data_IF_189629361070
#
_entry.id   IF_189629361070
#
_cell.length_a   1.000
_cell.length_b   1.000
_cell.length_c   1.000
_cell.angle_alpha   90.00
_cell.angle_beta   90.00
_cell.angle_gamma   90.00
#
_symmetry.space_group_name_H-M   'P 1'
#
loop_
_entity.id
_entity.type
_entity.pdbx_description
1 polymer ?
#
# COMPACT_ATOMS: atom_id res chain seq x y z
N UNK A 1 -8.81 -54.32 -47.40
CA UNK A 1 -8.65 -55.90 -47.26
C UNK A 1 -8.82 -56.40 -45.73
N UNK A 2 -9.53 -57.15 -45.84
CA UNK A 2 -10.07 -57.84 -44.03
C UNK A 2 -9.03 -58.66 -44.26
N UNK A 3 -8.67 -59.03 -42.80
CA UNK A 3 -8.78 -60.32 -41.96
C UNK A 3 -9.01 -60.06 -40.46
N UNK A 4 -9.44 -60.91 -40.17
CA UNK A 4 -10.00 -60.83 -38.39
C UNK A 4 -9.06 -62.39 -38.22
N UNK A 5 -9.04 -62.46 -36.71
CA UNK A 5 -8.67 -63.64 -35.94
C UNK A 5 -8.74 -64.14 -34.79
N UNK A 6 -10.23 -64.44 -34.44
CA UNK A 6 -10.83 -64.97 -32.98
C UNK A 6 -10.23 -66.04 -33.13
N UNK A 7 -9.64 -66.07 -31.83
CA UNK A 7 -9.55 -68.00 -30.82
C UNK A 7 -10.18 -67.78 -29.45
N UNK A 8 -11.31 -68.67 -29.03
CA UNK A 8 -12.15 -68.41 -28.22
C UNK A 8 -11.58 -70.07 -27.50
N UNK A 9 -12.17 -69.75 -26.40
CA UNK A 9 -12.00 -71.35 -25.45
C UNK A 9 -10.99 -71.68 -24.73
N UNK A 10 -11.04 -72.17 -23.11
CA UNK A 10 -12.00 -73.10 -22.51
C UNK A 10 -12.28 -72.40 -20.82
N UNK A 11 -13.42 -72.81 -20.37
CA UNK A 11 -13.59 -73.06 -19.35
C UNK A 11 -13.05 -73.86 -18.00
N UNK A 12 -12.76 -73.94 -16.44
CA UNK A 12 -13.06 -74.94 -15.52
C UNK A 12 -14.22 -74.71 -14.36
N UNK A 13 -15.08 -74.91 -14.65
CA UNK A 13 -15.50 -74.38 -13.11
C UNK A 13 -15.59 -75.81 -11.68
N UNK A 14 -15.68 -75.61 -10.49
CA UNK A 14 -15.40 -76.70 -9.51
C UNK A 14 -16.25 -75.55 -8.21
N UNK A 15 -17.33 -76.15 -8.43
CA UNK A 15 -18.52 -75.85 -6.98
C UNK A 15 -18.27 -76.37 -5.95
N UNK A 16 -18.05 -76.28 -4.58
CA UNK A 16 -18.43 -76.98 -3.70
C UNK A 16 -19.13 -76.04 -2.39
N UNK A 17 -20.47 -76.33 -2.40
CA UNK A 17 -21.17 -76.88 -1.09
C UNK A 17 -20.73 -76.72 0.28
N UNK A 18 -21.19 -76.23 1.70
CA UNK A 18 -22.70 -76.03 2.56
C UNK A 18 -21.80 -75.36 3.62
N UNK A 19 -22.47 -74.37 4.00
CA UNK A 19 -23.65 -74.89 4.93
C UNK A 19 -23.74 -73.25 5.81
N UNK A 20 -25.06 -73.05 6.34
CA UNK A 20 -25.44 -71.56 6.61
C UNK A 20 -25.59 -72.21 7.94
N UNK A 21 -25.60 -71.11 9.21
CA UNK A 21 -26.76 -70.72 10.62
C UNK A 21 -26.72 -69.52 10.30
N UNK A 22 -27.53 -68.31 10.62
CA UNK A 22 -27.74 -67.03 11.29
C UNK A 22 -27.29 -66.75 12.69
N UNK A 23 -26.65 -65.38 12.45
CA UNK A 23 -26.78 -64.74 14.18
C UNK A 23 -26.79 -63.25 14.01
N UNK A 24 -27.72 -62.51 14.08
CA UNK A 24 -28.43 -61.26 14.08
C UNK A 24 -27.27 -60.26 15.24
N UNK A 25 -26.70 -59.58 14.19
CA UNK A 25 -26.56 -58.00 15.31
C UNK A 25 -27.29 -57.00 15.10
N UNK A 26 -28.00 -56.52 15.70
CA UNK A 26 -29.43 -55.15 16.61
C UNK A 26 -28.02 -54.22 15.69
N UNK A 27 -29.13 -53.27 14.54
CA UNK A 27 -28.17 -51.87 14.18
C UNK A 27 -29.00 -50.92 15.46
N UNK A 28 -28.04 -50.43 16.28
CA UNK A 28 -28.13 -49.31 17.20
C UNK A 28 -28.71 -47.82 16.48
N UNK A 29 -29.85 -47.64 16.43
CA UNK A 29 -30.23 -46.01 15.70
C UNK A 29 -29.96 -44.92 17.03
N UNK A 30 -28.76 -44.44 16.68
CA UNK A 30 -28.87 -42.82 17.30
C UNK A 30 -29.00 -41.85 16.51
N UNK A 31 -29.86 -41.52 16.34
CA UNK A 31 -30.44 -40.00 15.66
C UNK A 31 -29.56 -39.24 16.43
N UNK A 32 -28.60 -38.59 16.04
CA UNK A 32 -28.06 -37.28 16.50
C UNK A 32 -28.44 -36.28 16.30
N UNK A 33 -29.50 -35.63 17.19
CA UNK A 33 -29.89 -34.07 16.96
C UNK A 33 -28.61 -32.79 16.67
N UNK A 34 -28.11 -32.64 15.39
CA UNK A 34 -27.13 -31.75 15.28
C UNK A 34 -28.20 -30.05 15.26
N UNK A 35 -28.42 -29.56 16.78
CA UNK A 35 -28.48 -28.66 16.97
C UNK A 35 -27.67 -27.26 15.95
N UNK A 36 -27.87 -27.22 15.28
CA UNK A 36 -27.00 -26.02 14.78
C UNK A 36 -27.01 -24.56 15.69
N UNK A 37 -26.18 -24.41 16.54
CA UNK A 37 -25.79 -22.77 17.36
C UNK A 37 -25.46 -22.50 16.44
N UNK A 38 -26.03 -21.21 15.54
CA UNK A 38 -25.49 -20.12 14.78
C UNK A 38 -24.12 -19.36 15.97
N UNK A 39 -23.13 -19.56 15.53
CA UNK A 39 -21.99 -19.15 16.06
C UNK A 39 -22.12 -17.20 15.28
N UNK A 40 -22.34 -16.85 16.41
CA UNK A 40 -22.64 -15.37 16.17
C UNK A 40 -20.96 -14.96 16.25
N UNK A 41 -20.60 -14.65 14.89
CA UNK A 41 -19.43 -14.03 14.33
C UNK A 41 -19.43 -12.82 14.84
N UNK A 42 -18.17 -12.86 16.04
CA UNK A 42 -17.80 -11.76 16.99
C UNK A 42 -17.55 -10.14 16.00
N UNK A 43 -18.53 -9.26 15.82
CA UNK A 43 -18.17 -8.84 14.71
C UNK A 43 -16.65 -7.92 15.06
N UNK A 44 -15.92 -7.92 14.19
CA UNK A 44 -15.00 -7.51 14.11
C UNK A 44 -14.73 -5.55 15.00
N UNK A 45 -13.73 -5.49 15.61
CA UNK A 45 -13.67 -3.81 15.88
C UNK A 45 -13.62 -2.99 14.49
N UNK A 46 -13.01 -2.80 13.68
CA UNK A 46 -13.13 -2.51 12.26
C UNK A 46 -14.38 -2.67 11.78
N UNK A 47 -15.34 -3.02 12.22
CA UNK A 47 -16.82 -3.50 11.44
C UNK A 47 -17.60 -2.71 12.32
N UNK A 48 -17.50 -2.64 13.30
CA UNK A 48 -18.10 -1.71 14.37
C UNK A 48 -17.69 -0.24 14.18
N UNK A 49 -16.53 -0.18 13.98
CA UNK A 49 -16.15 1.27 13.89
C UNK A 49 -16.45 1.62 12.63
N UNK A 50 -16.48 1.25 11.58
CA UNK A 50 -16.72 1.69 10.12
C UNK A 50 -18.22 1.84 9.85
N UNK A 51 -19.08 1.31 11.02
CA UNK A 51 -20.52 0.74 10.72
C UNK A 51 -21.11 2.08 11.17
N UNK A 52 -20.36 2.84 12.63
CA UNK A 52 -20.49 3.93 13.13
C UNK A 52 -20.34 5.30 12.37
N UNK A 53 -18.98 5.36 11.76
CA UNK A 53 -18.12 6.49 10.85
C UNK A 53 -19.87 7.31 10.44
N UNK A 54 -19.89 8.52 9.79
CA UNK A 54 -20.35 9.34 9.15
C UNK A 54 -20.03 9.09 7.86
N UNK A 55 -20.52 9.27 7.00
CA UNK A 55 -19.93 9.72 5.63
C UNK A 55 -18.49 10.85 5.61
N UNK A 56 -18.89 12.06 6.66
CA UNK A 56 -17.94 12.87 6.48
C UNK A 56 -16.58 11.95 7.08
N UNK A 57 -16.48 11.63 7.83
CA UNK A 57 -15.39 10.60 8.70
C UNK A 57 -14.75 9.69 8.14
N UNK A 58 -15.56 8.80 6.87
CA UNK A 58 -15.40 8.12 6.37
C UNK A 58 -14.43 8.80 5.09
N UNK A 59 -14.77 9.99 4.48
CA UNK A 59 -14.26 10.45 3.39
C UNK A 59 -12.93 11.19 3.92
N UNK A 60 -12.88 11.90 4.85
CA UNK A 60 -11.79 12.28 5.82
C UNK A 60 -10.49 11.48 6.19
N UNK A 61 -10.69 10.34 6.42
CA UNK A 61 -9.76 8.76 6.59
C UNK A 61 -9.16 8.47 5.14
N UNK A 62 -9.59 9.40 3.97
CA UNK A 62 -8.94 9.16 2.38
C UNK A 62 -7.52 9.82 2.09
N UNK A 63 -7.46 10.92 3.24
CA UNK A 63 -6.08 11.53 2.98
C UNK A 63 -5.12 11.60 3.95
N UNK A 64 -3.93 11.52 3.11
CA UNK A 64 -2.46 12.40 3.35
C UNK A 64 -2.47 13.54 3.26
N UNK A 65 -3.12 14.46 4.39
CA UNK A 65 -2.88 15.63 4.30
C UNK A 65 -1.20 16.28 4.17
N UNK A 66 -1.15 17.21 3.44
CA UNK A 66 0.19 18.03 3.89
C UNK A 66 -0.03 18.57 5.05
N UNK A 67 1.25 18.59 5.84
CA UNK A 67 1.56 19.23 7.23
C UNK A 67 1.43 20.76 6.65
N UNK A 68 0.91 21.66 7.06
CA UNK A 68 0.59 23.37 6.83
C UNK A 68 0.99 24.01 7.41
N UNK A 69 2.56 23.26 8.22
CA UNK A 69 3.62 24.29 8.83
C UNK A 69 3.21 24.76 9.81
N UNK A 70 2.10 25.12 10.43
CA UNK A 70 1.61 25.25 11.39
C UNK A 70 0.39 24.01 12.21
N UNK A 71 1.47 23.60 13.32
CA UNK A 71 0.87 22.70 14.19
C UNK A 71 -0.43 23.16 14.49
N UNK A 72 -1.10 24.70 15.27
CA UNK A 72 -2.18 24.76 15.60
C UNK A 72 -2.86 24.43 14.58
N UNK A 73 -3.80 25.38 13.12
CA UNK A 73 -4.06 24.87 11.67
C UNK A 73 -4.55 23.15 11.83
N UNK A 74 -2.71 22.73 11.62
CA UNK A 74 -3.19 21.51 11.04
C UNK A 74 -3.78 20.23 12.55
N UNK A 75 -3.85 20.40 13.61
CA UNK A 75 -4.43 20.00 14.39
C UNK A 75 -6.10 20.59 14.45
N UNK A 76 -6.61 21.51 14.18
CA UNK A 76 -7.92 21.98 14.19
C UNK A 76 -8.13 21.81 12.64
N UNK A 77 -7.38 20.75 11.53
CA UNK A 77 -7.72 20.57 10.22
C UNK A 77 -7.71 18.39 10.48
N UNK A 78 -6.84 18.49 11.30
CA UNK A 78 -6.91 16.83 11.81
C UNK A 78 -8.26 16.77 12.03
N UNK A 79 -8.82 17.28 13.20
CA UNK A 79 -10.20 17.63 14.00
C UNK A 79 -11.09 17.25 12.85
N UNK A 80 -11.25 18.60 12.31
CA UNK A 80 -12.54 19.34 11.63
C UNK A 80 -12.63 18.20 10.68
N UNK A 81 -11.94 17.64 9.91
CA UNK A 81 -11.51 17.25 8.19
C UNK A 81 -11.44 15.59 8.83
N UNK A 82 -11.67 15.18 9.92
CA UNK A 82 -11.59 13.45 10.88
C UNK A 82 -10.27 12.91 9.57
N UNK A 83 -9.08 13.64 9.15
CA UNK A 83 -7.99 13.09 8.50
C UNK A 83 -7.89 11.88 8.91
N UNK A 84 -7.00 10.94 7.73
CA UNK A 84 -6.71 9.28 7.67
C UNK A 84 -5.49 9.47 8.35
N UNK A 85 -4.59 10.23 7.65
CA UNK A 85 -2.61 10.49 7.60
C UNK A 85 -2.49 12.36 7.42
N UNK A 86 -1.50 12.31 7.95
CA UNK A 86 -0.93 13.79 7.42
C UNK A 86 0.41 13.42 6.99
N UNK A 87 1.33 14.31 5.97
CA UNK A 87 2.60 14.05 5.73
C UNK A 87 3.30 15.12 6.11
N UNK A 88 4.58 14.63 6.96
CA UNK A 88 5.83 15.54 7.48
C UNK A 88 6.21 16.40 5.97
N UNK A 89 7.29 17.21 5.77
CA UNK A 89 8.09 18.35 5.18
C UNK A 89 9.49 18.27 5.75
N UNK A 90 10.30 18.65 5.14
CA UNK A 90 12.07 19.25 5.90
C UNK A 90 11.29 20.64 6.96
N UNK A 91 10.27 21.03 6.95
CA UNK A 91 9.77 22.59 7.41
C UNK A 91 9.38 22.29 8.48
N UNK A 92 8.92 20.53 8.59
CA UNK A 92 7.71 20.28 9.73
C UNK A 92 9.02 20.15 10.65
N UNK A 93 9.97 19.67 10.57
CA UNK A 93 11.46 19.60 11.40
C UNK A 93 12.21 20.81 12.20
N UNK A 94 12.28 21.90 11.03
CA UNK A 94 12.94 23.07 11.31
C UNK A 94 12.91 23.62 12.80
N UNK A 95 13.80 24.32 13.44
CA UNK A 95 13.46 25.47 14.39
C UNK A 95 12.73 24.45 15.61
N UNK A 96 12.83 23.22 16.26
CA UNK A 96 12.04 23.06 17.27
C UNK A 96 12.99 22.03 18.06
N UNK A 97 13.12 22.28 19.08
CA UNK A 97 13.53 21.22 20.08
C UNK A 97 12.73 19.84 20.52
N UNK A 98 13.17 18.90 20.70
CA UNK A 98 12.45 17.63 20.60
C UNK A 98 11.35 17.73 21.49
N UNK A 99 11.55 18.51 22.48
CA UNK A 99 10.14 18.42 23.36
C UNK A 99 8.85 18.76 22.80
N UNK A 100 9.50 20.34 21.89
CA UNK A 100 8.18 20.53 21.05
C UNK A 100 7.92 19.81 19.77
N UNK A 101 8.66 19.12 19.24
CA UNK A 101 8.00 17.94 18.19
C UNK A 101 7.70 16.82 18.79
N UNK A 102 7.80 16.48 19.90
CA UNK A 102 7.57 15.37 20.32
C UNK A 102 5.66 15.87 21.13
N UNK A 103 5.83 16.80 21.69
CA UNK A 103 4.26 17.68 21.98
C UNK A 103 3.26 17.76 20.88
N UNK A 104 3.76 18.09 19.66
CA UNK A 104 3.27 18.22 18.40
C UNK A 104 2.85 16.77 17.94
N UNK A 105 3.21 15.97 18.08
CA UNK A 105 2.93 14.13 17.55
C UNK A 105 2.05 14.00 17.98
N UNK A 106 2.38 14.26 19.93
CA UNK A 106 1.19 13.95 20.83
C UNK A 106 -0.07 14.68 20.46
N UNK A 107 -0.38 15.94 20.18
CA UNK A 107 -0.71 16.68 20.14
C UNK A 107 -1.88 16.20 18.63
N UNK A 108 -1.13 15.70 17.21
CA UNK A 108 -1.72 15.03 16.53
C UNK A 108 -2.42 13.83 16.82
N UNK A 109 -1.96 12.86 16.97
CA UNK A 109 -2.34 11.87 17.55
C UNK A 109 -3.73 12.26 18.78
N UNK A 110 -4.30 13.32 19.49
CA UNK A 110 -4.95 13.38 20.22
C UNK A 110 -6.15 13.78 19.75
N UNK A 111 -5.88 14.76 18.51
CA UNK A 111 -7.10 15.61 17.72
C UNK A 111 -7.49 14.42 17.05
N UNK A 112 -6.75 13.16 16.60
CA UNK A 112 -7.63 12.42 15.40
C UNK A 112 -8.65 11.01 16.41
N UNK A 113 -9.70 11.08 15.76
CA UNK A 113 -10.75 10.03 16.13
C UNK A 113 -10.88 8.63 15.99
N UNK A 114 -9.73 8.21 14.78
CA UNK A 114 -9.04 7.01 14.54
C UNK A 114 -8.00 6.51 14.73
N UNK A 115 -7.00 7.42 15.13
CA UNK A 115 -5.67 7.71 15.20
C UNK A 115 -4.73 8.30 13.81
N UNK A 116 -4.04 8.95 13.43
CA UNK A 116 -3.30 9.39 12.98
C UNK A 116 -2.30 8.34 12.23
N UNK A 117 -2.25 8.06 10.99
CA UNK A 117 -0.76 8.35 10.04
C UNK A 117 -0.01 9.02 10.05
N UNK A 118 0.76 9.34 10.15
CA UNK A 118 1.86 10.02 10.69
C UNK A 118 3.39 10.00 9.30
N UNK A 119 3.15 10.45 8.22
CA UNK A 119 3.97 10.00 7.37
C UNK A 119 5.56 11.12 7.00
N UNK A 120 6.29 10.63 6.42
CA UNK A 120 7.27 11.41 5.92
C UNK A 120 8.24 10.59 4.71
N UNK A 121 8.83 11.25 4.23
CA UNK A 121 9.94 10.76 3.19
C UNK A 121 11.20 10.27 3.60
N UNK A 122 11.70 9.76 4.28
CA UNK A 122 12.80 9.33 5.10
C UNK A 122 13.65 8.05 4.26
N UNK A 123 14.07 8.40 2.79
CA UNK A 123 14.36 7.36 2.11
C UNK A 123 16.16 7.45 2.10
N UNK A 124 16.58 8.12 2.96
CA UNK A 124 18.41 8.19 2.72
C UNK A 124 18.62 9.17 1.57
N UNK A 125 20.03 9.58 1.98
CA UNK A 125 20.91 10.46 0.95
C UNK A 125 19.80 11.81 0.76
N UNK A 126 19.82 12.25 -0.59
CA UNK A 126 18.90 12.99 -1.24
C UNK A 126 17.57 13.60 -0.90
N UNK A 127 16.62 12.42 -0.52
CA UNK A 127 15.78 12.15 0.25
C UNK A 127 15.90 11.63 1.57
N UNK A 128 16.32 13.16 2.62
CA UNK A 128 15.87 12.89 4.38
C UNK A 128 15.29 13.80 4.55
N UNK A 129 14.87 14.40 5.62
CA UNK A 129 13.99 14.88 6.57
C UNK A 129 14.20 15.08 7.65
N UNK A 130 14.42 14.07 8.73
CA UNK A 130 14.73 14.42 10.03
C UNK A 130 15.87 14.80 10.09
N UNK A 131 17.09 15.14 9.51
CA UNK A 131 18.13 15.52 9.76
C UNK A 131 18.60 17.01 9.09
N UNK A 132 17.29 17.66 9.03
CA UNK A 132 16.74 18.91 8.82
C UNK A 132 16.63 19.65 10.46
N UNK A 133 17.02 19.13 11.37
CA UNK A 133 16.90 19.10 12.76
C UNK A 133 17.59 18.30 13.99
N UNK A 134 18.64 19.08 14.44
CA UNK A 134 19.39 18.44 14.98
C UNK A 134 19.27 17.80 16.46
N UNK A 135 18.16 18.13 16.48
CA UNK A 135 17.01 17.76 18.15
C UNK A 135 16.55 16.79 17.86
N UNK A 136 16.20 16.60 16.73
CA UNK A 136 15.83 14.87 16.69
C UNK A 136 17.03 14.31 16.37
N UNK A 137 17.45 14.40 14.93
CA UNK A 137 19.19 13.42 14.57
C UNK A 137 19.98 14.54 14.18
N UNK A 138 20.89 13.66 14.37
CA UNK A 138 22.41 14.61 14.16
C UNK A 138 23.11 13.51 13.11
N UNK A 139 22.61 12.52 13.22
CA UNK A 139 23.14 11.03 11.60
C UNK A 139 23.00 11.88 10.26
N UNK A 140 24.12 11.46 9.71
CA UNK A 140 23.85 11.53 8.66
C UNK A 140 23.43 10.32 8.05
N UNK A 141 22.46 10.46 6.54
CA UNK A 141 21.19 9.65 6.24
C UNK A 141 22.07 9.00 4.66
N UNK A 142 23.33 8.04 4.93
CA UNK A 142 23.87 6.98 3.72
C UNK A 142 22.54 7.17 2.52
N UNK A 143 22.95 7.30 1.13
CA UNK A 143 21.94 6.74 0.00
C UNK A 143 21.84 5.43 -0.28
N UNK A 144 20.43 4.34 -0.26
CA UNK A 144 20.63 2.97 -0.50
C UNK A 144 21.50 2.54 -1.52
N UNK A 145 21.51 3.34 -2.54
CA UNK A 145 23.18 3.11 -2.84
C UNK A 145 24.72 2.59 -2.41
N UNK A 146 25.18 3.95 -1.42
CA UNK A 146 25.99 3.77 -0.89
C UNK A 146 26.11 2.77 -0.09
N UNK A 147 25.00 2.46 0.99
CA UNK A 147 24.71 1.43 2.18
C UNK A 147 25.01 0.51 1.05
N UNK A 148 24.03 -0.08 0.49
CA UNK A 148 24.33 -1.47 -0.41
C UNK A 148 25.74 -1.61 -1.03
N UNK A 149 26.35 -0.83 -1.88
CA UNK A 149 27.57 -0.56 -2.29
C UNK A 149 28.81 -1.39 -1.18
N UNK A 150 28.37 -0.46 -0.13
CA UNK A 150 29.82 -0.65 1.25
C UNK A 150 29.20 -2.04 2.00
N UNK A 151 28.33 -2.43 1.98
CA UNK A 151 27.65 -3.01 2.98
C UNK A 151 26.68 -4.39 2.85
N UNK A 152 26.24 -4.11 1.26
CA UNK A 152 24.85 -5.12 0.91
C UNK A 152 24.33 -4.92 1.84
N UNK A 153 23.30 -6.49 1.89
CA UNK A 153 22.00 -6.78 2.32
C UNK A 153 21.50 -6.18 3.63
N UNK A 154 23.18 -6.76 4.45
CA UNK A 154 22.86 -6.54 5.67
C UNK A 154 23.05 -4.72 6.11
N UNK A 155 24.08 -4.30 5.90
CA UNK A 155 23.67 -2.82 5.89
C UNK A 155 22.69 -2.11 5.56
N UNK A 156 22.11 -2.61 4.24
CA UNK A 156 20.59 -1.55 4.39
C UNK A 156 19.45 -2.35 5.33
N UNK A 157 19.54 -3.28 6.21
CA UNK A 157 19.12 -4.27 7.12
C UNK A 157 19.24 -2.99 8.44
N UNK A 158 20.08 -2.90 8.49
CA UNK A 158 20.69 -2.31 9.49
C UNK A 158 20.21 -0.82 9.96
N UNK A 159 20.60 -0.25 8.76
CA UNK A 159 20.34 1.37 8.37
C UNK A 159 18.22 1.44 8.52
N UNK A 160 17.71 0.47 7.55
CA UNK A 160 16.18 1.01 7.69
C UNK A 160 15.67 0.39 9.04
N UNK A 161 16.70 -0.56 9.91
CA UNK A 161 15.97 -0.43 11.29
C UNK A 161 15.97 0.48 12.19
N UNK A 162 17.70 1.26 12.02
CA UNK A 162 17.97 2.47 12.80
C UNK A 162 17.23 3.72 12.75
N UNK A 163 16.75 3.64 10.97
CA UNK A 163 16.16 4.76 10.48
C UNK A 163 14.77 4.61 11.26
N UNK A 164 14.02 3.55 10.96
CA UNK A 164 12.51 3.30 11.15
C UNK A 164 12.39 2.94 13.05
N UNK A 165 13.33 3.17 13.55
CA UNK A 165 13.40 2.97 14.89
C UNK A 165 13.88 4.50 15.44
N UNK A 166 14.31 5.33 14.64
CA UNK A 166 14.46 6.77 15.23
C UNK A 166 12.98 7.70 14.88
N UNK A 167 12.33 7.55 13.75
CA UNK A 167 10.95 7.77 13.35
C UNK A 167 9.93 7.21 14.26
N UNK A 168 9.75 5.97 14.49
CA UNK A 168 8.69 5.59 15.34
C UNK A 168 8.99 6.14 16.86
N UNK A 169 10.40 6.38 17.59
CA UNK A 169 10.60 6.87 18.91
C UNK A 169 10.11 8.70 18.60
N UNK A 170 9.88 8.95 17.38
CA UNK A 170 9.65 10.65 17.13
C UNK A 170 8.11 10.47 16.42
N UNK A 171 7.30 9.55 16.66
CA UNK A 171 5.85 9.57 16.63
C UNK A 171 5.71 9.17 15.41
N UNK A 172 6.44 9.21 14.47
CA UNK A 172 6.06 9.07 12.81
C UNK A 172 5.72 7.89 12.74
N UNK A 173 4.92 7.00 12.28
CA UNK A 173 4.49 5.68 11.87
C UNK A 173 4.37 5.66 10.73
N UNK A 174 4.44 6.34 9.68
CA UNK A 174 4.22 5.52 8.12
C UNK A 174 5.84 5.76 7.94
N UNK A 175 6.81 5.42 7.06
CA UNK A 175 7.59 5.63 5.79
C UNK A 175 7.51 5.89 4.72
N UNK A 176 7.60 6.37 3.60
CA UNK A 176 7.87 6.55 2.57
C UNK A 176 8.59 6.12 1.61
N UNK A 177 9.02 4.53 1.98
CA UNK A 177 10.23 3.54 1.74
C UNK A 177 10.06 2.89 2.18
N UNK A 178 10.71 1.76 1.27
CA UNK A 178 12.16 1.92 0.43
C UNK A 178 11.45 2.30 -1.38
N UNK A 179 12.56 2.82 -1.97
CA UNK A 179 12.24 3.24 -3.57
C UNK A 179 12.19 1.84 -4.12
N UNK A 180 11.58 1.36 -4.80
CA UNK A 180 11.38 0.43 -5.78
C UNK A 180 11.72 0.26 -7.32
N UNK A 181 12.01 1.51 -7.64
CA UNK A 181 12.53 2.12 -8.85
C UNK A 181 13.91 1.44 -9.13
N UNK A 182 13.72 1.00 -10.34
CA UNK A 182 15.59 0.57 -11.12
C UNK A 182 15.21 1.77 -12.49
N UNK A 183 16.11 2.72 -12.35
CA UNK A 183 17.08 3.32 -13.21
C UNK A 183 18.49 2.84 -14.05
N UNK A 184 18.08 2.80 -15.32
CA UNK A 184 19.38 2.94 -15.72
C UNK A 184 20.09 3.71 -16.49
N UNK A 185 19.60 4.65 -16.74
CA UNK A 185 20.84 6.01 -17.07
C UNK A 185 20.35 6.63 -15.64
N UNK A 186 22.11 6.92 -15.41
CA UNK A 186 22.49 7.88 -14.14
C UNK A 186 21.68 9.32 -14.23
N UNK A 187 21.44 9.27 -15.31
CA UNK A 187 20.96 11.28 -15.49
C UNK A 187 19.09 10.93 -15.06
N UNK A 188 18.72 9.79 -15.45
CA UNK A 188 17.19 9.81 -14.74
C UNK A 188 17.33 10.84 -13.38
N UNK A 189 16.52 11.67 -12.89
CA UNK A 189 16.27 12.31 -12.04
C UNK A 189 15.39 11.33 -10.86
N UNK A 190 15.21 10.00 -10.72
CA UNK A 190 15.01 8.96 -9.91
C UNK A 190 16.17 8.48 -9.47
N UNK A 191 17.51 8.08 -10.28
CA UNK A 191 18.63 7.30 -10.10
C UNK A 191 19.15 7.62 -9.07
N UNK A 192 19.67 8.14 -7.89
CA UNK A 192 20.29 8.89 -6.97
C UNK A 192 19.78 8.27 -5.63
N UNK A 193 17.98 7.62 -5.43
CA UNK A 193 17.10 7.58 -4.85
C UNK A 193 17.15 6.05 -5.26
N UNK A 194 17.46 5.46 -6.09
CA UNK A 194 17.12 4.14 -6.08
C UNK A 194 18.30 3.24 -5.40
N UNK A 195 18.44 1.83 -5.45
CA UNK A 195 19.50 0.89 -5.13
C UNK A 195 20.84 1.25 -6.36
N UNK A 196 20.48 1.60 -7.25
CA UNK A 196 21.36 2.11 -8.29
C UNK A 196 22.41 0.09 -8.92
N UNK A 197 21.08 -0.16 -8.81
CA UNK A 197 21.54 -2.09 -9.30
C UNK A 197 20.20 -2.47 -9.94
N UNK A 198 19.81 -3.80 -10.66
CA UNK A 198 19.04 -4.08 -11.61
C UNK A 198 17.96 -4.47 -11.10
N UNK A 199 17.01 -4.68 -11.42
CA UNK A 199 15.83 -5.08 -11.20
C UNK A 199 15.76 -6.72 -9.89
N UNK A 200 16.69 -7.85 -10.76
CA UNK A 200 16.72 -9.03 -9.63
C UNK A 200 17.31 -8.34 -8.19
N UNK A 201 18.58 -7.94 -8.46
CA UNK A 201 18.89 -7.11 -7.30
C UNK A 201 18.19 -6.73 -6.46
N UNK A 202 17.35 -5.65 -7.20
CA UNK A 202 16.43 -4.91 -6.09
C UNK A 202 15.39 -5.52 -5.68
N UNK A 203 14.73 -6.86 -6.46
CA UNK A 203 13.82 -7.71 -5.75
C UNK A 203 14.35 -8.33 -4.43
N UNK A 204 15.19 -8.50 -4.39
CA UNK A 204 16.29 -8.88 -3.18
C UNK A 204 16.22 -7.92 -1.79
N UNK A 205 16.61 -7.07 -2.76
CA UNK A 205 17.19 -5.65 -1.41
C UNK A 205 15.52 -5.30 -0.83
N UNK A 206 14.12 -5.32 -1.43
CA UNK A 206 12.85 -4.93 -1.10
C UNK A 206 12.57 -5.22 0.49
N UNK A 207 12.49 -6.96 0.01
CA UNK A 207 11.56 -7.38 0.97
C UNK A 207 12.82 -7.67 2.47
N UNK A 208 14.17 -6.92 2.24
CA UNK A 208 14.87 -7.08 3.31
C UNK A 208 14.48 -5.22 3.99
N UNK A 209 14.28 -4.02 3.28
CA UNK A 209 13.99 -3.02 3.15
C UNK A 209 12.57 -3.02 4.39
N UNK A 210 11.89 -3.42 3.37
CA UNK A 210 10.13 -3.61 3.95
C UNK A 210 10.38 -4.21 5.13
N UNK A 211 10.67 -5.45 5.81
CA UNK A 211 10.58 -6.19 7.08
C UNK A 211 11.57 -5.34 7.74
N UNK A 212 12.79 -4.39 7.46
CA UNK A 212 13.32 -3.64 8.61
C UNK A 212 12.83 -3.17 9.45
N UNK A 213 11.83 -2.19 8.05
CA UNK A 213 10.95 -0.72 8.52
C UNK A 213 9.99 -1.24 9.56
N UNK A 214 8.96 -2.34 8.51
CA UNK A 214 7.75 -3.04 9.53
C UNK A 214 8.74 -3.25 11.37
N UNK A 215 9.59 -3.85 11.51
CA UNK A 215 9.99 -4.35 12.41
C UNK A 215 10.31 -3.63 13.64
N UNK A 216 10.01 -2.45 13.22
CA UNK A 216 9.99 -1.27 14.34
C UNK A 216 9.30 -0.65 14.56
N UNK A 217 7.50 -1.07 13.88
CA UNK A 217 6.28 -0.29 13.90
C UNK A 217 5.90 0.71 13.41
N UNK A 218 6.85 0.81 12.09
CA UNK A 218 6.69 2.13 10.78
C UNK A 218 6.45 1.08 9.83
N UNK A 219 5.04 1.78 9.42
CA UNK A 219 4.76 1.42 7.71
C UNK A 219 5.28 1.83 6.96
N UNK A 220 6.01 0.91 6.22
CA UNK A 220 6.51 0.66 4.47
C UNK A 220 5.83 0.83 3.69
N UNK A 221 6.29 1.71 3.04
CA UNK A 221 5.75 2.20 1.52
C UNK A 221 6.83 2.18 -0.13
N UNK A 222 6.30 1.24 -0.75
CA UNK A 222 6.89 0.89 -1.91
C UNK A 222 6.43 2.28 -2.47
N UNK A 223 7.59 2.59 -3.31
CA UNK A 223 7.40 3.91 -4.37
C UNK A 223 8.56 3.80 -5.97
N UNK A 224 7.83 4.12 -6.66
CA UNK A 224 6.63 4.66 -7.23
C UNK A 224 6.11 3.68 -8.24
N UNK A 225 4.97 3.01 -7.82
CA UNK A 225 4.38 1.99 -8.99
C UNK A 225 3.53 2.64 -10.21
N UNK A 226 3.75 2.17 -11.04
CA UNK A 226 4.33 0.75 -11.11
C UNK A 226 5.94 0.64 -11.73
N UNK A 227 6.65 1.95 -11.28
CA UNK A 227 8.12 1.67 -11.64
C UNK A 227 8.39 2.87 -12.47
N UNK A 228 9.17 3.66 -11.64
CA UNK A 228 9.45 4.96 -13.08
C UNK A 228 10.92 4.77 -14.36
N UNK A 229 11.52 3.34 -13.86
CA UNK A 229 12.30 3.78 -14.83
C UNK A 229 13.06 4.55 -15.38
N UNK A 230 13.42 5.02 -16.72
CA UNK A 230 14.19 5.91 -16.79
C UNK A 230 13.18 7.29 -17.22
N UNK A 231 11.72 7.23 -16.71
CA UNK A 231 11.14 8.30 -17.03
C UNK A 231 10.86 9.97 -16.62
N UNK A 232 10.89 10.79 -17.35
CA UNK A 232 10.94 11.85 -17.26
C UNK A 232 10.44 12.19 -15.32
N UNK A 233 10.91 13.77 -15.35
CA UNK A 233 10.71 14.07 -13.61
C UNK A 233 8.95 14.34 -13.50
N UNK A 234 8.03 13.71 -13.02
CA UNK A 234 6.72 14.36 -13.04
C UNK A 234 6.48 15.37 -11.96
N UNK A 235 7.16 15.98 -11.26
CA UNK A 235 6.46 17.25 -10.54
C UNK A 235 6.85 18.38 -11.44
N UNK A 236 7.64 18.71 -12.32
CA UNK A 236 7.18 19.54 -13.68
C UNK A 236 6.25 19.58 -14.74
N UNK A 237 5.73 18.30 -14.82
CA UNK A 237 5.27 18.19 -15.98
C UNK A 237 4.77 16.88 -16.25
N UNK A 238 4.64 16.18 -17.78
CA UNK A 238 4.18 15.09 -17.70
C UNK A 238 5.48 14.00 -18.40
N UNK A 239 5.42 13.21 -18.10
CA UNK A 239 6.24 11.69 -18.10
C UNK A 239 5.88 10.50 -18.38
N UNK A 240 6.10 9.47 -19.82
CA UNK A 240 5.56 8.53 -19.95
C UNK A 240 6.69 7.12 -20.29
N UNK A 241 6.56 6.07 -20.06
CA UNK A 241 7.43 4.59 -20.51
C UNK A 241 7.03 4.60 -21.51
N UNK A 242 6.92 4.28 -22.92
CA UNK A 242 7.16 2.99 -23.70
C UNK A 242 7.53 1.62 -24.12
N UNK A 243 7.76 1.28 -22.89
CA UNK A 243 7.95 0.09 -22.74
C UNK A 243 7.63 -1.36 -23.43
N UNK A 244 7.58 -2.60 -23.90
CA UNK A 244 6.82 -3.30 -24.18
C UNK A 244 6.20 -4.23 -22.95
N UNK A 245 4.52 -4.79 -22.75
CA UNK A 245 4.17 -4.64 -21.43
C UNK A 245 4.49 -6.25 -20.92
N UNK A 246 5.27 -6.88 -22.15
CA UNK A 246 6.35 -8.41 -21.31
C UNK A 246 7.04 -8.06 -20.75
N UNK A 247 8.12 -7.24 -21.16
CA UNK A 247 9.20 -6.78 -20.49
C UNK A 247 9.25 -5.66 -19.14
N UNK A 248 7.99 -4.80 -18.77
CA UNK A 248 7.60 -4.33 -17.78
C UNK A 248 7.08 -5.45 -17.10
N UNK A 249 6.08 -6.34 -17.55
CA UNK A 249 6.05 -7.88 -16.11
C UNK A 249 7.15 -8.39 -15.50
N UNK A 250 7.92 -8.04 -16.55
CA UNK A 250 9.49 -9.25 -15.85
C UNK A 250 10.50 -8.29 -15.11
N UNK A 251 10.64 -6.92 -15.86
CA UNK A 251 11.33 -6.21 -14.80
C UNK A 251 10.79 -5.12 -13.81
N UNK A 252 9.87 -4.29 -14.38
CA UNK A 252 9.54 -3.15 -13.31
C UNK A 252 8.97 -3.45 -12.35
N UNK A 253 7.77 -4.43 -12.76
CA UNK A 253 7.10 -5.06 -11.09
C UNK A 253 7.61 -5.87 -10.52
N UNK A 254 8.84 -6.74 -10.76
CA UNK A 254 9.82 -7.40 -10.21
C UNK A 254 9.68 -7.08 -8.61
N UNK A 255 10.39 -5.63 -8.21
CA UNK A 255 10.66 -5.46 -7.01
C UNK A 255 9.20 -5.30 -6.18
N UNK A 256 7.82 -4.83 -7.01
CA UNK A 256 6.92 -4.35 -6.13
C UNK A 256 6.22 -5.86 -6.00
N UNK A 257 6.49 -7.11 -6.74
CA UNK A 257 5.88 -8.34 -6.85
C UNK A 257 6.91 -9.13 -5.23
N UNK A 258 7.86 -8.87 -5.20
CA UNK A 258 8.67 -9.06 -3.75
C UNK A 258 8.61 -8.60 -2.50
N UNK A 259 7.99 -7.13 -2.81
CA UNK A 259 7.35 -6.45 -1.41
C UNK A 259 6.08 -6.22 -1.24
N UNK A 260 5.27 -6.76 -1.99
CA UNK A 260 3.97 -7.99 -1.69
C UNK A 260 4.35 -8.91 -0.87
N UNK A 261 4.76 -9.86 -1.38
CA UNK A 261 5.26 -11.09 -1.04
C UNK A 261 5.80 -11.20 0.71
N UNK A 262 6.92 -9.84 0.59
CA UNK A 262 7.30 -9.83 1.74
C UNK A 262 5.62 -8.75 2.80
N UNK A 263 4.74 -8.63 1.86
CA UNK A 263 3.88 -8.00 3.74
C UNK A 263 3.87 -6.64 3.47
N UNK A 264 4.30 -5.92 2.25
CA UNK A 264 4.34 -4.12 2.46
C UNK A 264 2.91 -3.51 2.95
N UNK A 265 2.62 -2.64 3.57
CA UNK A 265 1.72 -2.53 3.80
C UNK A 265 1.21 -1.03 3.28
N UNK A 266 1.98 -0.25 2.45
CA UNK A 266 1.30 0.64 1.50
C UNK A 266 2.36 0.61 0.23
N UNK A 267 1.48 1.07 -0.75
CA UNK A 267 2.31 1.16 -2.28
C UNK A 267 1.74 2.31 -3.08
N UNK A 268 2.58 3.60 -2.87
CA UNK A 268 2.51 4.70 -3.88
C UNK A 268 2.74 4.42 -5.30
N UNK A 269 1.38 4.95 -5.90
CA UNK A 269 1.88 4.81 -7.00
C UNK A 269 2.45 6.37 -7.67
N UNK A 270 3.08 6.15 -8.97
CA UNK A 270 3.51 7.18 -9.94
C UNK A 270 2.54 7.68 -10.71
N UNK A 271 2.93 9.11 -11.20
CA UNK A 271 1.94 9.86 -12.02
C UNK A 271 2.38 9.89 -13.59
N UNK A 272 3.51 8.95 -14.41
CA UNK A 272 3.84 8.80 -15.22
C UNK A 272 2.48 7.97 -16.20
N UNK A 273 2.56 8.05 -17.16
CA UNK A 273 1.73 7.62 -17.96
C UNK A 273 2.78 6.18 -18.70
N UNK A 274 1.80 4.68 -18.76
CA UNK A 274 2.73 3.84 -19.07
C UNK A 274 2.04 3.05 -20.50
N UNK A 275 2.29 3.70 -21.69
CA UNK A 275 1.47 3.34 -22.77
C UNK A 275 0.98 2.08 -23.35
N UNK A 276 1.55 1.06 -23.05
CA UNK A 276 1.37 -0.62 -23.13
C UNK A 276 0.52 -0.94 -21.96
N UNK A 277 -0.15 -0.09 -21.07
CA UNK A 277 -1.21 -0.78 -20.30
C UNK A 277 -2.55 0.57 -19.74
N UNK A 278 -2.00 1.94 -19.83
CA UNK A 278 -2.93 2.80 -20.48
C UNK A 278 -2.46 4.32 -20.85
N UNK A 279 -2.39 4.22 -22.09
CA UNK A 279 -1.80 5.71 -23.40
C UNK A 279 -2.70 6.66 -22.96
N UNK A 280 -3.72 6.75 -22.03
CA UNK A 280 -4.34 7.99 -21.45
C UNK A 280 -3.86 8.65 -20.22
N UNK A 281 -3.97 7.83 -19.27
CA UNK A 281 -4.23 8.25 -17.85
C UNK A 281 -2.86 8.29 -17.32
N UNK A 282 -2.68 8.69 -16.22
CA UNK A 282 -1.66 8.79 -15.55
C UNK A 282 -1.56 7.36 -14.30
N UNK A 283 -0.49 6.59 -14.13
CA UNK A 283 -0.77 5.33 -13.21
C UNK A 283 -1.40 5.49 -12.24
N UNK A 284 -1.42 6.74 -11.36
CA UNK A 284 -2.47 6.90 -10.21
C UNK A 284 -3.43 7.13 -10.39
N UNK A 285 -4.02 7.56 -11.75
CA UNK A 285 -5.33 8.28 -12.17
C UNK A 285 -6.46 7.04 -12.95
N UNK A 286 -5.46 5.57 -13.19
CA UNK A 286 -5.62 4.75 -14.57
C UNK A 286 -6.28 3.50 -13.27
N UNK A 287 -7.60 3.32 -14.06
CA UNK A 287 -8.33 1.76 -13.60
C UNK A 287 -7.35 0.78 -13.52
N UNK A 288 -6.66 0.72 -14.68
CA UNK A 288 -6.45 -0.39 -15.69
C UNK A 288 -5.14 -0.79 -14.84
N UNK A 289 -4.03 0.54 -14.30
CA UNK A 289 -3.05 0.20 -13.53
C UNK A 289 -3.23 0.02 -12.03
N UNK A 290 -4.53 0.44 -11.29
CA UNK A 290 -4.78 -0.34 -9.94
C UNK A 290 -5.69 -1.46 -10.27
N UNK A 291 -6.38 -1.85 -11.48
CA UNK A 291 -6.54 -3.23 -11.92
C UNK A 291 -5.65 -4.25 -11.57
N UNK A 292 -4.28 -3.96 -11.88
CA UNK A 292 -2.39 -4.98 -12.38
C UNK A 292 -2.22 -5.43 -10.95
N UNK A 293 -2.46 -3.80 -9.74
CA UNK A 293 -2.09 -3.72 -8.74
C UNK A 293 -3.18 -4.83 -7.69
N UNK A 294 -4.27 -4.55 -7.75
CA UNK A 294 -5.55 -5.21 -6.36
C UNK A 294 -5.73 -6.75 -7.29
N UNK A 295 -6.18 -6.57 -8.56
CA UNK A 295 -6.37 -7.69 -9.32
C UNK A 295 -5.58 -8.98 -9.60
N UNK A 296 -4.58 -8.50 -10.01
CA UNK A 296 -3.37 -9.28 -10.94
C UNK A 296 -2.21 -9.88 -10.17
N UNK A 297 -2.15 -8.64 -8.89
CA UNK A 297 -0.30 -8.95 -8.03
C UNK A 297 -1.07 -9.09 -6.75
N UNK A 298 -2.42 -9.44 -7.00
CA UNK A 298 -3.13 -9.71 -5.49
C UNK A 298 -2.84 -8.42 -4.13
N UNK A 299 -2.55 -7.70 -4.24
CA UNK A 299 -2.44 -6.85 -3.58
C UNK A 299 -3.36 -6.16 -2.22
N UNK A 300 -3.26 -6.19 -0.88
CA UNK A 300 -4.38 -6.38 -0.46
C UNK A 300 -4.19 -4.89 0.62
N UNK A 301 -2.43 -4.47 0.80
CA UNK A 301 -2.71 -3.23 1.53
C UNK A 301 -3.08 -1.98 1.04
N UNK A 302 -2.08 -1.14 0.96
CA UNK A 302 -3.21 0.97 0.92
C UNK A 302 -2.18 1.01 -0.49
N UNK A 303 -3.47 1.50 -1.38
CA UNK A 303 -2.88 2.35 -2.17
C UNK A 303 -2.83 3.23 -2.12
N UNK A 304 -1.98 4.49 -2.55
CA UNK A 304 -1.89 5.23 -2.26
C UNK A 304 -1.53 6.08 -3.62
N UNK A 305 -1.59 7.44 -3.74
CA UNK A 305 -1.29 8.83 -4.75
C UNK A 305 0.16 8.88 -4.48
N UNK A 306 1.24 9.37 -5.64
CA UNK A 306 1.81 10.16 -5.02
C UNK A 306 1.03 11.56 -5.06
N UNK A 307 2.02 12.76 -4.54
CA UNK A 307 1.78 14.37 -4.35
C UNK A 307 0.32 14.39 -5.63
N UNK A 308 -0.73 14.59 -5.36
CA UNK A 308 -1.74 15.12 -6.13
C UNK A 308 -1.50 16.84 -6.69
N UNK A 309 -0.77 17.32 -5.95
CA UNK A 309 -0.52 18.84 -6.47
C UNK A 309 0.99 18.62 -7.22
N UNK A 310 1.17 17.57 -7.58
CA UNK A 310 2.45 17.33 -8.93
C UNK A 310 1.97 18.29 -10.29
N UNK A 311 2.97 18.61 -10.96
CA UNK A 311 2.85 18.73 -12.11
C UNK A 311 1.94 18.38 -12.77
N UNK A 312 2.44 17.15 -12.93
CA UNK A 312 1.55 15.76 -14.24
C UNK A 312 -0.05 15.76 -14.23
N UNK A 313 -0.40 15.87 -12.89
CA UNK A 313 -1.68 15.47 -12.24
C UNK A 313 -2.43 16.75 -12.31
N UNK A 314 -1.90 18.38 -11.69
CA UNK A 314 -2.16 19.17 -12.07
C UNK A 314 -2.67 20.23 -13.56
N UNK A 315 -1.52 19.39 -14.31
CA UNK A 315 -1.95 20.08 -15.75
C UNK A 315 -3.08 19.14 -16.60
N UNK A 316 -2.73 17.39 -16.01
CA UNK A 316 -4.00 16.64 -16.67
C UNK A 316 -5.38 17.27 -16.38
N UNK A 317 -5.67 17.34 -14.97
CA UNK A 317 -6.83 17.79 -14.10
C UNK A 317 -7.52 18.68 -15.05
N UNK A 318 -6.13 19.99 -15.47
CA UNK A 318 -6.73 21.26 -16.06
C UNK A 318 -7.36 20.81 -17.20
N UNK A 319 -6.61 19.95 -18.36
CA UNK A 319 -6.78 19.83 -19.80
C UNK A 319 -8.25 18.83 -19.98
N UNK A 320 -8.49 18.13 -18.81
CA UNK A 320 -9.18 17.09 -19.20
C UNK A 320 -10.57 18.02 -18.21
N UNK A 321 -10.49 18.94 -17.16
CA UNK A 321 -11.47 18.99 -17.27
C UNK A 321 -12.27 18.86 -15.66
N UNK A 322 -11.29 17.91 -14.81
CA UNK A 322 -11.81 16.86 -14.02
C UNK A 322 -11.11 17.47 -12.65
N UNK A 323 -11.89 16.26 -11.61
CA UNK A 323 -11.25 16.66 -9.86
C UNK A 323 -10.61 15.39 -10.02
N UNK A 324 -9.12 15.82 -9.92
CA UNK A 324 -8.28 14.53 -9.21
C UNK A 324 -7.95 13.73 -8.73
N UNK A 325 -9.03 14.15 -6.80
CA UNK A 325 -8.76 13.71 -5.98
C UNK A 325 -10.60 12.41 -6.62
N UNK A 326 -11.10 12.61 -7.10
CA UNK A 326 -12.41 11.88 -7.44
C UNK A 326 -11.97 11.10 -8.43
N UNK A 327 -11.28 11.12 -9.33
CA UNK A 327 -10.91 10.46 -10.23
C UNK A 327 -9.80 9.60 -9.84
N UNK A 328 -8.91 9.74 -8.98
CA UNK A 328 -7.95 8.98 -8.72
C UNK A 328 -8.52 7.77 -7.24
N UNK A 329 -9.75 8.17 -6.85
CA UNK A 329 -10.26 7.55 -5.98
C UNK A 329 -10.92 6.66 -6.87
N UNK A 330 -12.04 6.86 -7.80
CA UNK A 330 -12.83 6.07 -8.74
C UNK A 330 -11.56 5.02 -9.35
N UNK A 331 -10.26 5.39 -9.49
CA UNK A 331 -9.38 4.00 -10.11
C UNK A 331 -8.82 3.17 -9.35
N UNK A 332 -9.29 3.53 -8.32
CA UNK A 332 -8.88 2.57 -6.60
C UNK A 332 -7.67 2.94 -6.05
N UNK A 333 -7.31 4.35 -5.77
CA UNK A 333 -6.81 4.16 -4.65
C UNK A 333 -7.84 4.24 -3.18
N UNK A 334 -6.72 4.42 -1.83
CA UNK A 334 -7.48 4.08 -0.85
C UNK A 334 -7.08 5.49 -0.18
N UNK A 335 -5.85 5.40 -0.28
CA UNK A 335 -5.86 7.36 0.15
C UNK A 335 -5.24 8.00 -0.88
N UNK A 336 -5.38 9.57 -1.29
CA UNK A 336 -4.75 10.77 -1.81
C UNK A 336 -4.00 11.62 -0.51
N UNK A 337 -2.60 11.57 -1.40
CA UNK A 337 -1.52 12.51 -0.76
C UNK A 337 -1.80 14.08 -1.32
N UNK A 338 -2.11 14.66 -1.02
CA UNK A 338 -2.05 16.26 -1.23
C UNK A 338 -2.25 17.23 -0.60
N UNK A 339 -1.87 18.58 -0.85
CA UNK A 339 -2.31 20.03 0.38
C UNK A 339 -4.16 20.14 0.14
N UNK A 340 -4.58 20.04 -0.63
CA UNK A 340 -5.88 20.58 -1.30
C UNK A 340 -7.48 20.00 -0.70
N UNK A 341 -7.03 18.96 0.47
CA UNK A 341 -7.53 18.10 1.16
C UNK A 341 -9.06 19.15 1.28
N UNK A 342 -9.49 20.22 1.81
CA UNK A 342 -10.56 20.50 2.15
C UNK A 342 -11.64 20.55 0.68
N UNK A 343 -11.00 21.10 -0.35
CA UNK A 343 -12.01 21.04 -1.52
C UNK A 343 -11.90 19.55 -1.92
N UNK A 344 -10.75 19.02 -2.21
CA UNK A 344 -11.03 17.27 -1.96
C UNK A 344 -12.62 16.67 -1.86
N UNK A 345 -12.37 17.33 -0.01
CA UNK A 345 -13.41 16.20 0.84
C UNK A 345 -14.98 16.67 0.01
N UNK A 346 -15.05 17.94 0.16
CA UNK A 346 -16.25 18.38 -0.74
C UNK A 346 -16.27 18.22 -2.03
N UNK A 347 -15.35 17.99 -2.99
CA UNK A 347 -16.19 16.96 -4.48
C UNK A 347 -15.96 15.72 -3.96
N UNK A 348 -15.20 14.60 -3.30
CA UNK A 348 -15.75 13.01 -2.89
C UNK A 348 -17.13 12.80 -2.58
N UNK A 349 -17.26 14.22 -1.98
CA UNK A 349 -18.65 14.17 -0.83
C UNK A 349 -19.52 14.05 -2.11
N UNK A 350 -19.91 15.22 -2.93
CA UNK A 350 -20.48 15.20 -4.06
C UNK A 350 -20.31 14.13 -5.11
N UNK A 351 -19.26 13.65 -5.28
CA UNK A 351 -19.26 12.55 -6.17
C UNK A 351 -20.19 10.94 -5.50
N UNK A 352 -19.74 10.88 -4.54
CA UNK A 352 -20.44 9.71 -3.21
C UNK A 352 -22.44 10.30 -3.47
N UNK A 353 -22.71 11.58 -3.31
CA UNK A 353 -24.07 11.27 -3.74
C UNK A 353 -24.44 11.52 -4.99
N UNK A 354 -23.88 11.87 -5.74
CA UNK A 354 -24.25 11.35 -7.21
C UNK A 354 -23.98 10.07 -7.94
N UNK A 355 -23.69 9.86 -6.66
CA UNK A 355 -23.44 7.99 -7.23
C UNK A 355 -21.90 7.47 -8.28
N UNK A 356 -21.34 9.03 -8.83
CA UNK A 356 -19.95 8.45 -9.34
C UNK A 356 -18.96 7.69 -8.59
N UNK A 357 -18.73 7.66 -6.89
CA UNK A 357 -17.94 7.05 -6.47
C UNK A 357 -19.21 6.18 -5.39
N UNK A 358 -19.41 4.97 -5.30
CA UNK A 358 -20.03 4.32 -4.33
C UNK A 358 -19.85 4.19 -2.60
N UNK A 359 -20.62 4.26 -1.92
CA UNK A 359 -20.35 4.02 -0.75
C UNK A 359 -19.32 2.85 0.02
N UNK A 360 -19.95 1.51 -0.57
CA UNK A 360 -19.15 0.38 -1.00
C UNK A 360 -17.45 0.52 -1.19
N UNK A 361 -17.03 1.32 -2.24
CA UNK A 361 -15.41 1.61 -2.16
C UNK A 361 -15.49 2.37 -1.15
N UNK A 362 -15.86 3.83 -0.88
CA UNK A 362 -15.22 4.19 0.46
C UNK A 362 -14.74 3.34 1.63
N UNK A 363 -16.07 2.53 2.16
CA UNK A 363 -16.19 1.62 3.07
C UNK A 363 -15.02 0.69 3.08
N UNK A 364 -14.76 -0.19 1.78
CA UNK A 364 -13.27 -1.03 1.26
C UNK A 364 -11.91 -0.19 1.74
N UNK A 365 -12.28 0.98 0.89
CA UNK A 365 -10.85 1.47 1.42
C UNK A 365 -10.41 2.21 2.71
N UNK A 366 -11.45 2.43 3.39
CA UNK A 366 -11.46 2.87 5.28
C UNK A 366 -11.27 1.82 5.86
N UNK A 367 -11.51 0.55 5.18
CA UNK A 367 -11.56 -0.63 6.19
C UNK A 367 -10.03 -1.01 6.10
N UNK A 368 -9.55 -0.70 4.90
CA UNK A 368 -7.84 -1.49 4.91
C UNK A 368 -6.93 -0.01 5.73
N UNK A 369 -7.15 1.33 5.68
CA UNK A 369 -6.56 2.38 6.42
C UNK A 369 -6.87 1.83 8.24
N UNK A 370 -8.09 1.69 8.75
CA UNK A 370 -8.67 1.14 10.08
C UNK A 370 -7.62 -0.39 10.34
N UNK A 371 -7.43 -1.20 9.83
CA UNK A 371 -6.40 -2.77 9.24
C UNK A 371 -5.07 -2.28 9.77
N UNK A 372 -4.43 -1.18 8.93
CA UNK A 372 -3.48 -0.52 9.14
C UNK A 372 -3.09 -0.03 10.41
N UNK A 373 -4.05 0.90 10.96
CA UNK A 373 -3.98 1.58 12.18
C UNK A 373 -4.19 0.73 13.72
N UNK A 374 -4.87 -0.24 12.86
CA UNK A 374 -4.99 -1.32 14.21
C UNK A 374 -3.57 -2.08 14.54
N UNK A 375 -2.74 -2.49 13.20
CA UNK A 375 -1.64 -3.04 13.08
C UNK A 375 -0.37 -2.25 13.57
N UNK A 376 -0.83 -0.97 13.40
CA UNK A 376 0.52 0.07 14.35
C UNK A 376 0.16 0.14 15.62
N UNK A 377 -0.85 -0.50 16.36
CA UNK A 377 -1.54 -0.05 17.31
C UNK A 377 -1.98 1.39 17.72
N UNK A 378 -2.14 2.20 16.86
CA UNK A 378 -2.61 3.39 16.78
C UNK A 378 -4.28 3.96 16.63
N UNK A 379 -5.18 2.64 16.48
CA UNK A 379 -6.62 3.00 15.79
C UNK A 379 -6.97 2.57 17.21
N UNK A 380 -7.63 3.94 17.65
CA UNK A 380 -8.83 4.20 18.65
C UNK A 380 -9.76 3.85 18.74
#
# INVERSE_FOLDING_TARGET
MKKKLLILTALATTALLITGCQHQIKADSRTTNFKTTAVKKKTNKIDLILKHMTLNEKIGQLYFAHSTGNTKQMMQDVKKYHLGGTTLFAPDFQNKTKAQFDSEMRNYQKNSNHGLLIATDQEGGTVSRIDTNPSISQRKYPSPQEIYNTQGLTGIQKEDQTVAKILHQNGINMNFAPVADVAKDKNSFIYDRTLGQDYETTAKYIPVAVKSIQSQKVASCLKHFPGYGDAGDTHTGFAQINKPLSEYKKEDLLPFKAGIKAGVDGIMFSHIVIKNIDAKMPASLSPAVHKLLRKNLAYQGLMITDDLQMGAITQYAKQHHINADVLALKAGNDMLLGGNYQTGILAIKKAVQKGTISQKQINDSVRRILQLKEKLCILK
#
